data_IF_941339924148
#
_entry.id   IF_941339924148
#
_cell.length_a   1.000
_cell.length_b   1.000
_cell.length_c   1.000
_cell.angle_alpha   90.00
_cell.angle_beta   90.00
_cell.angle_gamma   90.00
#
_symmetry.space_group_name_H-M   'P 1'
#
loop_
_entity.id
_entity.type
_entity.pdbx_description
1 polymer ?
#
# COMPACT_ATOMS: atom_id res chain seq x y z
N UNK A 1 5.55 -34.08 8.87
CA UNK A 1 5.22 -34.78 7.87
C UNK A 1 3.99 -34.55 7.31
N UNK A 2 3.16 -35.54 6.25
CA UNK A 2 2.24 -35.96 5.36
C UNK A 2 1.72 -34.90 5.87
N UNK A 3 0.64 -33.84 5.00
CA UNK A 3 -0.73 -33.12 5.76
C UNK A 3 0.02 -31.96 6.14
N UNK A 4 0.81 -32.28 7.21
CA UNK A 4 1.08 -30.47 8.25
C UNK A 4 1.52 -29.82 7.24
N UNK A 5 1.27 -28.47 7.99
CA UNK A 5 1.32 -26.96 7.79
C UNK A 5 3.04 -26.47 7.61
N UNK A 6 3.96 -28.05 8.59
CA UNK A 6 5.53 -27.11 8.92
C UNK A 6 5.86 -28.06 7.30
N UNK A 7 7.08 -27.36 6.77
CA UNK A 7 8.04 -27.71 5.55
C UNK A 7 7.70 -29.23 5.54
N UNK A 8 8.08 -30.14 6.28
CA UNK A 8 8.39 -31.42 5.62
C UNK A 8 6.75 -32.26 5.68
N UNK A 9 5.48 -31.23 5.66
CA UNK A 9 4.27 -31.70 4.86
C UNK A 9 4.28 -31.11 3.59
N UNK A 10 4.55 -30.42 3.20
CA UNK A 10 4.29 -30.08 1.82
C UNK A 10 6.17 -29.40 0.92
N UNK A 11 6.91 -29.65 1.43
CA UNK A 11 8.24 -29.31 0.95
C UNK A 11 8.30 -30.55 -0.27
N UNK A 12 9.07 -30.70 -1.14
CA UNK A 12 8.63 -32.05 -1.83
C UNK A 12 9.74 -31.61 -2.79
N UNK A 13 10.82 -32.78 -3.44
CA UNK A 13 11.57 -32.60 -4.57
C UNK A 13 10.96 -32.26 -5.61
N UNK A 14 11.66 -31.12 -6.64
CA UNK A 14 11.11 -30.91 -8.30
C UNK A 14 11.66 -30.67 -9.05
N UNK A 15 12.07 -31.17 -10.05
CA UNK A 15 13.26 -31.58 -10.93
C UNK A 15 12.45 -30.97 -12.42
N UNK A 16 13.00 -30.03 -13.31
CA UNK A 16 12.23 -29.89 -14.56
C UNK A 16 13.52 -30.09 -15.76
N UNK A 17 13.15 -30.70 -16.83
CA UNK A 17 14.22 -31.31 -17.53
C UNK A 17 13.60 -30.73 -18.85
N UNK A 18 13.82 -29.72 -19.61
CA UNK A 18 13.72 -29.13 -21.01
C UNK A 18 15.04 -28.75 -21.30
N UNK A 19 15.83 -29.57 -22.71
CA UNK A 19 16.81 -29.19 -23.20
C UNK A 19 17.27 -27.87 -23.55
N UNK A 20 16.62 -27.50 -24.60
CA UNK A 20 16.46 -26.08 -25.53
C UNK A 20 16.29 -25.24 -24.95
N UNK A 21 15.19 -25.08 -23.73
CA UNK A 21 14.97 -24.05 -22.59
C UNK A 21 15.26 -23.73 -21.18
N UNK A 22 16.18 -24.26 -21.26
CA UNK A 22 16.78 -24.51 -19.80
C UNK A 22 18.33 -24.24 -20.28
N UNK A 23 18.67 -22.86 -19.88
CA UNK A 23 20.07 -22.28 -19.56
C UNK A 23 20.79 -23.06 -18.34
N UNK A 24 21.93 -23.50 -18.86
CA UNK A 24 23.12 -24.11 -17.99
C UNK A 24 22.10 -25.48 -16.86
N UNK A 25 21.74 -26.24 -18.08
CA UNK A 25 21.16 -27.52 -17.21
C UNK A 25 22.30 -28.25 -16.53
N UNK A 26 21.49 -29.10 -15.56
CA UNK A 26 22.27 -29.91 -14.54
C UNK A 26 22.10 -28.78 -12.88
N UNK A 27 21.62 -27.55 -13.22
CA UNK A 27 22.19 -26.22 -11.66
C UNK A 27 20.79 -26.89 -11.21
N UNK A 28 21.00 -26.03 -9.43
CA UNK A 28 20.50 -26.22 -8.55
C UNK A 28 19.59 -24.75 -8.51
N UNK A 29 18.46 -24.85 -8.29
CA UNK A 29 17.90 -23.62 -7.92
C UNK A 29 17.33 -23.38 -6.35
N UNK A 30 17.98 -22.58 -5.45
CA UNK A 30 17.47 -22.24 -4.53
C UNK A 30 15.86 -21.22 -4.09
N UNK A 31 15.12 -20.70 -5.08
CA UNK A 31 14.30 -19.59 -5.34
C UNK A 31 12.84 -21.00 -4.76
N UNK A 32 12.18 -20.34 -4.20
CA UNK A 32 10.90 -20.52 -3.74
C UNK A 32 9.99 -21.23 -5.02
N UNK A 33 9.15 -22.39 -5.49
CA UNK A 33 8.38 -22.66 -6.40
C UNK A 33 6.96 -23.35 -5.77
N UNK A 34 6.08 -22.58 -5.78
CA UNK A 34 4.52 -23.29 -5.68
C UNK A 34 4.05 -24.07 -6.85
N UNK A 35 3.52 -25.58 -6.82
CA UNK A 35 3.01 -26.07 -7.43
C UNK A 35 1.93 -25.39 -8.60
N UNK A 36 1.43 -24.80 -7.62
CA UNK A 36 0.65 -23.36 -8.27
C UNK A 36 1.37 -22.89 -9.29
N UNK A 37 2.14 -22.34 -9.80
CA UNK A 37 3.04 -21.69 -10.23
C UNK A 37 3.48 -22.61 -12.10
N UNK A 38 3.03 -23.72 -11.96
CA UNK A 38 2.82 -24.35 -12.91
C UNK A 38 1.67 -23.72 -14.32
N UNK A 39 0.91 -23.16 -13.79
CA UNK A 39 0.18 -22.32 -14.99
C UNK A 39 0.51 -21.15 -15.65
N UNK A 40 0.87 -20.54 -14.66
CA UNK A 40 1.29 -19.16 -15.16
C UNK A 40 2.67 -19.57 -16.48
N UNK A 41 3.61 -20.37 -15.54
CA UNK A 41 5.15 -20.57 -16.13
C UNK A 41 4.77 -21.41 -17.67
N UNK A 42 3.65 -22.38 -17.70
CA UNK A 42 3.36 -22.80 -18.56
C UNK A 42 2.95 -21.64 -19.82
N UNK A 43 1.92 -20.82 -19.31
CA UNK A 43 1.55 -19.79 -20.16
C UNK A 43 2.13 -18.88 -20.84
N UNK A 44 3.25 -18.60 -19.93
CA UNK A 44 4.64 -18.15 -20.60
C UNK A 44 5.70 -18.96 -21.59
N UNK A 45 5.74 -20.13 -21.40
CA UNK A 45 6.11 -20.74 -21.95
C UNK A 45 5.53 -21.06 -23.64
N UNK A 46 4.30 -20.88 -23.76
CA UNK A 46 3.42 -21.16 -25.09
C UNK A 46 3.15 -19.99 -25.31
N UNK A 47 3.74 -18.90 -25.08
CA UNK A 47 3.59 -17.16 -24.96
C UNK A 47 1.84 -16.82 -25.16
N UNK A 48 0.92 -17.56 -24.08
CA UNK A 48 -0.07 -16.89 -23.94
C UNK A 48 -0.60 -16.17 -23.00
N UNK A 49 -1.30 -15.41 -22.59
CA UNK A 49 -1.78 -14.57 -21.45
C UNK A 49 -2.89 -15.48 -20.66
N UNK A 50 -2.81 -15.34 -19.08
CA UNK A 50 -3.89 -16.23 -18.53
C UNK A 50 -5.07 -15.06 -18.15
N UNK A 51 -6.36 -15.57 -18.73
CA UNK A 51 -7.90 -14.32 -17.70
C UNK A 51 -7.39 -14.04 -16.45
N UNK A 52 -7.88 -12.72 -15.75
CA UNK A 52 -7.41 -12.17 -14.54
C UNK A 52 -7.92 -13.22 -13.55
N UNK A 53 -8.82 -14.05 -13.90
CA UNK A 53 -9.33 -15.25 -13.06
C UNK A 53 -8.84 -16.52 -13.26
N UNK A 54 -7.89 -16.75 -13.59
CA UNK A 54 -7.23 -18.07 -14.06
C UNK A 54 -5.57 -18.37 -12.95
N UNK A 55 -5.27 -18.89 -11.88
CA UNK A 55 -4.48 -18.63 -11.52
C UNK A 55 -3.79 -17.60 -10.52
N UNK A 56 -4.86 -17.42 -9.68
CA UNK A 56 -4.64 -15.93 -8.78
C UNK A 56 -3.90 -16.00 -8.22
N UNK A 57 -3.14 -17.32 -7.62
CA UNK A 57 -1.83 -17.68 -7.39
C UNK A 57 -0.69 -18.05 -7.87
N UNK A 58 -0.79 -17.86 -8.81
CA UNK A 58 0.26 -18.51 -10.21
C UNK A 58 1.22 -17.16 -10.22
N UNK A 59 2.76 -17.83 -9.93
CA UNK A 59 3.29 -16.70 -10.58
C UNK A 59 4.69 -17.81 -11.36
N UNK A 60 4.85 -17.01 -12.71
CA UNK A 60 5.57 -17.81 -13.49
C UNK A 60 7.36 -17.75 -12.75
N UNK A 61 7.70 -18.78 -13.17
CA UNK A 61 8.70 -19.12 -12.51
C UNK A 61 10.10 -19.33 -14.12
N UNK A 62 9.21 -18.84 -15.07
CA UNK A 62 10.19 -18.87 -16.59
C UNK A 62 11.40 -17.99 -16.56
N UNK A 63 11.59 -17.07 -16.02
CA UNK A 63 12.79 -16.42 -15.79
C UNK A 63 13.93 -17.22 -15.20
N UNK A 64 13.69 -18.05 -14.07
CA UNK A 64 14.40 -18.82 -12.87
C UNK A 64 15.14 -20.34 -14.72
N UNK A 65 14.24 -20.37 -15.15
CA UNK A 65 14.75 -21.36 -16.54
C UNK A 65 15.37 -21.05 -17.17
N UNK A 66 15.21 -19.65 -18.10
CA UNK A 66 15.74 -19.40 -18.99
C UNK A 66 16.80 -18.30 -18.96
N UNK A 67 16.57 -17.99 -17.79
CA UNK A 67 18.21 -16.48 -17.98
C UNK A 67 18.77 -17.00 -16.44
N UNK A 68 18.55 -18.81 -15.80
CA UNK A 68 19.35 -18.88 -14.59
C UNK A 68 19.23 -17.60 -13.58
N UNK A 69 18.08 -16.94 -13.08
CA UNK A 69 17.91 -15.79 -11.73
C UNK A 69 17.36 -16.38 -10.96
N UNK A 70 17.12 -15.61 -10.08
CA UNK A 70 16.47 -15.58 -8.95
C UNK A 70 14.99 -15.11 -9.10
N UNK A 71 14.09 -15.40 -9.09
CA UNK A 71 12.54 -14.98 -8.65
C UNK A 71 12.33 -14.40 -7.41
N UNK A 72 11.68 -13.01 -7.38
CA UNK A 72 11.22 -12.29 -6.48
C UNK A 72 9.44 -12.71 -6.52
N UNK A 73 9.41 -13.84 -5.56
CA UNK A 73 8.03 -14.57 -5.13
C UNK A 73 7.32 -13.69 -4.28
N UNK A 74 5.65 -13.72 -4.70
CA UNK A 74 4.60 -13.48 -4.24
C UNK A 74 4.37 -14.18 -2.89
N UNK A 75 3.90 -13.45 -1.75
CA UNK A 75 3.99 -14.42 -0.82
C UNK A 75 3.05 -15.82 -0.86
N UNK A 76 3.22 -16.59 -0.58
CA UNK A 76 2.34 -18.35 -0.79
C UNK A 76 1.78 -18.32 0.41
N UNK A 77 0.51 -18.89 0.73
CA UNK A 77 -0.14 -19.68 1.65
C UNK A 77 -0.39 -20.85 1.32
N UNK A 78 -0.15 -21.81 2.44
CA UNK A 78 0.27 -22.58 2.65
C UNK A 78 -1.42 -23.18 3.59
N UNK A 79 -1.70 -24.40 3.37
CA UNK A 79 -3.49 -24.77 4.27
C UNK A 79 -3.31 -26.13 4.70
N UNK A 80 -3.46 -26.67 5.81
CA UNK A 80 -2.91 -28.22 6.32
C UNK A 80 -4.41 -28.78 6.55
N UNK A 81 -4.52 -29.96 6.43
CA UNK A 81 -5.43 -31.39 6.66
C UNK A 81 -6.16 -30.63 7.93
N UNK A 82 -5.20 -30.09 8.63
CA UNK A 82 -6.18 -29.84 10.19
C UNK A 82 -6.60 -28.33 10.69
N UNK A 83 -6.98 -27.44 9.16
CA UNK A 83 -7.35 -26.12 9.07
C UNK A 83 -6.09 -25.35 9.76
N UNK A 84 -5.05 -25.63 9.70
CA UNK A 84 -4.08 -24.67 9.59
C UNK A 84 -3.34 -23.63 8.98
N UNK A 85 -3.50 -22.90 8.76
CA UNK A 85 -2.73 -22.00 7.93
C UNK A 85 -1.15 -21.10 8.35
N UNK A 86 -0.89 -20.91 7.22
CA UNK A 86 0.36 -20.59 7.07
C UNK A 86 0.87 -19.37 5.85
N UNK A 87 1.66 -18.32 6.00
CA UNK A 87 2.25 -17.66 4.88
C UNK A 87 3.47 -17.53 4.75
N UNK A 88 4.15 -17.75 4.01
CA UNK A 88 5.48 -17.98 3.38
C UNK A 88 5.99 -16.85 2.85
N UNK A 89 6.64 -15.24 2.91
CA UNK A 89 7.01 -14.45 2.45
C UNK A 89 8.52 -14.30 2.61
N UNK A 90 9.14 -14.70 1.29
CA UNK A 90 10.85 -14.99 1.19
C UNK A 90 11.40 -16.15 2.22
N UNK A 91 12.22 -15.28 3.06
CA UNK A 91 12.52 -16.19 4.11
C UNK A 91 11.57 -16.51 5.13
N UNK A 92 10.84 -15.73 5.55
CA UNK A 92 9.87 -15.91 6.81
C UNK A 92 8.57 -16.79 6.48
N UNK A 93 8.30 -17.34 7.46
CA UNK A 93 7.20 -18.32 7.37
C UNK A 93 6.63 -17.85 9.10
N UNK A 94 4.88 -17.67 8.80
CA UNK A 94 4.31 -17.21 10.00
C UNK A 94 2.80 -18.35 10.18
N UNK A 95 3.46 -19.50 10.68
CA UNK A 95 2.20 -20.36 10.99
C UNK A 95 1.20 -19.59 11.52
N UNK A 96 -0.35 -19.86 11.45
CA UNK A 96 -1.30 -19.69 12.29
C UNK A 96 -1.94 -20.36 13.84
N UNK A 97 -1.45 -21.26 13.13
CA UNK A 97 -2.36 -22.72 13.68
C UNK A 97 -3.79 -22.93 13.63
N UNK A 98 -4.19 -23.83 14.20
CA UNK A 98 -5.83 -24.51 14.00
C UNK A 98 -6.78 -23.71 14.82
N UNK A 99 -8.01 -23.39 14.72
CA UNK A 99 -9.03 -22.71 15.04
C UNK A 99 -9.20 -22.94 16.88
N UNK A 100 -8.61 -24.13 16.82
CA UNK A 100 -9.04 -25.00 18.27
C UNK A 100 -7.41 -24.17 19.40
N UNK A 101 -6.74 -23.85 18.50
CA UNK A 101 -4.92 -24.06 19.52
C UNK A 101 -5.22 -22.59 19.07
N UNK A 102 -5.13 -22.00 18.21
CA UNK A 102 -5.32 -20.32 17.59
C UNK A 102 -3.19 -19.80 18.09
N UNK A 103 -2.87 -21.20 18.29
CA UNK A 103 -1.15 -20.67 18.21
C UNK A 103 -0.40 -20.63 17.54
N UNK A 104 0.49 -19.17 17.47
CA UNK A 104 0.94 -18.65 16.22
C UNK A 104 2.39 -19.00 16.23
N UNK A 105 3.33 -19.28 15.21
CA UNK A 105 4.79 -19.67 15.59
C UNK A 105 5.32 -18.76 13.73
N UNK A 106 6.27 -18.38 14.23
CA UNK A 106 7.07 -17.39 13.41
C UNK A 106 8.62 -18.24 13.01
N UNK A 107 9.18 -18.37 12.14
CA UNK A 107 10.18 -18.89 11.46
C UNK A 107 11.34 -18.74 10.65
N UNK A 108 12.41 -18.36 10.71
CA UNK A 108 13.47 -17.93 9.42
C UNK A 108 14.02 -19.26 8.80
N UNK A 109 13.15 -19.36 7.90
CA UNK A 109 13.59 -20.94 7.09
C UNK A 109 15.26 -20.83 6.07
N UNK A 110 15.60 -19.32 6.09
CA UNK A 110 17.09 -19.25 5.79
C UNK A 110 18.13 -20.02 6.62
N UNK A 111 17.83 -19.94 8.13
CA UNK A 111 18.36 -20.10 9.23
C UNK A 111 17.42 -21.14 9.69
N UNK A 112 16.72 -21.72 9.54
CA UNK A 112 15.92 -22.67 10.80
C UNK A 112 14.91 -23.47 9.64
N UNK A 113 15.38 -24.12 8.28
CA UNK A 113 14.53 -25.24 7.62
C UNK A 113 14.08 -26.27 8.57
N UNK A 114 14.30 -26.44 9.24
CA UNK A 114 13.59 -27.49 10.53
C UNK A 114 12.30 -26.82 11.07
N UNK A 115 11.91 -25.45 11.58
CA UNK A 115 11.20 -25.05 11.52
C UNK A 115 11.29 -25.42 13.51
N UNK A 116 12.50 -25.40 14.32
CA UNK A 116 13.07 -25.56 15.11
C UNK A 116 13.14 -24.64 16.04
N UNK A 117 12.76 -22.88 16.16
CA UNK A 117 13.26 -22.30 17.16
C UNK A 117 11.94 -20.92 16.39
N UNK A 118 11.18 -21.06 17.67
CA UNK A 118 9.69 -20.14 16.88
C UNK A 118 10.85 -18.80 18.23
N UNK A 119 10.51 -17.77 16.70
CA UNK A 119 10.68 -16.57 16.79
C UNK A 119 9.77 -15.41 16.76
N UNK A 120 8.22 -15.68 17.45
CA UNK A 120 7.28 -15.38 17.36
C UNK A 120 7.40 -14.10 18.51
N UNK A 121 7.89 -14.33 19.99
CA UNK A 121 8.14 -13.14 21.02
C UNK A 121 8.61 -12.50 20.75
N UNK A 122 10.15 -12.21 19.47
CA UNK A 122 11.58 -11.55 19.64
C UNK A 122 11.46 -10.62 18.43
N UNK A 123 10.35 -11.06 17.71
CA UNK A 123 9.81 -10.66 16.02
C UNK A 123 8.26 -10.61 15.87
N UNK A 124 8.04 -10.12 17.02
CA UNK A 124 6.15 -9.77 17.08
C UNK A 124 5.70 -8.76 15.86
N UNK A 125 6.39 -7.79 15.40
CA UNK A 125 6.12 -7.08 14.67
C UNK A 125 6.06 -7.65 13.05
N UNK A 126 6.90 -8.09 12.85
CA UNK A 126 7.25 -8.96 11.38
C UNK A 126 6.22 -10.49 11.16
N UNK A 127 6.05 -10.96 12.71
CA UNK A 127 4.47 -11.93 12.68
C UNK A 127 2.94 -10.64 12.40
N UNK A 128 3.24 -9.71 13.01
CA UNK A 128 2.01 -8.54 12.57
C UNK A 128 2.17 -8.41 11.10
N UNK A 129 2.83 -7.76 10.74
CA UNK A 129 3.42 -7.45 9.16
C UNK A 129 2.71 -8.99 8.03
N UNK A 130 3.13 -10.13 8.75
CA UNK A 130 2.87 -10.94 7.72
C UNK A 130 1.37 -11.72 7.86
N UNK A 131 1.11 -11.29 8.83
CA UNK A 131 -0.67 -12.02 9.54
C UNK A 131 -1.36 -10.32 8.45
N UNK A 132 -0.42 -9.41 8.50
CA UNK A 132 -1.53 -8.44 7.84
C UNK A 132 -1.62 -8.95 6.24
N UNK A 133 -0.40 -9.40 6.01
CA UNK A 133 -0.52 -9.67 4.21
C UNK A 133 -1.23 -10.96 3.86
N UNK A 134 -1.33 -11.75 5.23
CA UNK A 134 -2.16 -12.72 4.89
C UNK A 134 -3.77 -12.78 4.34
N UNK A 135 -3.97 -11.73 5.55
CA UNK A 135 -5.25 -11.07 5.63
C UNK A 135 -5.65 -10.28 4.35
N UNK A 136 -4.61 -9.72 4.01
CA UNK A 136 -4.99 -9.00 2.55
C UNK A 136 -4.82 -10.28 1.50
N UNK A 137 -4.45 -10.80 1.07
CA UNK A 137 -4.13 -12.04 0.33
C UNK A 137 -5.68 -12.73 0.20
N UNK A 138 -6.13 -13.20 1.25
CA UNK A 138 -7.46 -14.03 1.32
C UNK A 138 -8.69 -13.19 1.04
N UNK A 139 -8.79 -11.81 1.36
CA UNK A 139 -9.92 -10.51 1.29
C UNK A 139 -9.66 -10.26 -0.27
N UNK A 140 -8.21 -10.10 -0.96
CA UNK A 140 -8.29 -10.03 -2.63
C UNK A 140 -8.70 -11.27 -3.26
N UNK A 141 -8.72 -12.65 -2.61
CA UNK A 141 -9.00 -13.87 -3.19
C UNK A 141 -7.64 -14.10 -4.27
N UNK A 142 -6.33 -13.55 -4.33
CA UNK A 142 -5.51 -13.94 -4.49
C UNK A 142 -4.19 -13.16 -4.44
N UNK A 143 -3.16 -13.87 -4.45
CA UNK A 143 -1.33 -13.74 -4.13
C UNK A 143 -0.61 -12.26 -4.87
N UNK A 144 -1.08 -12.26 -6.36
CA UNK A 144 -0.54 -11.99 -7.34
C UNK A 144 -1.18 -10.77 -8.00
N UNK A 145 -0.52 -9.91 -8.53
CA UNK A 145 -0.94 -8.77 -8.54
C UNK A 145 -2.50 -8.83 -10.03
N UNK A 146 -3.40 -7.99 -9.66
CA UNK A 146 -4.42 -8.13 -10.76
C UNK A 146 -5.72 -7.23 -9.71
N UNK A 147 -6.79 -7.59 -10.12
CA UNK A 147 -7.81 -6.76 -9.40
C UNK A 147 -8.70 -8.23 -8.64
N UNK A 148 -8.80 -7.69 -7.57
CA UNK A 148 -10.04 -8.92 -6.61
C UNK A 148 -10.78 -9.76 -7.35
N UNK A 149 -10.87 -10.82 -6.94
CA UNK A 149 -11.05 -11.85 -7.46
C UNK A 149 -12.04 -12.39 -5.75
N UNK A 150 -13.20 -12.94 -5.75
CA UNK A 150 -14.02 -13.23 -5.05
C UNK A 150 -13.44 -15.02 -4.57
N UNK A 151 -13.29 -15.13 -2.92
CA UNK A 151 -13.30 -16.70 -2.89
C UNK A 151 -14.40 -17.62 -3.45
N UNK A 152 -13.77 -18.81 -3.54
CA UNK A 152 -15.41 -19.66 -4.22
C UNK A 152 -15.54 -20.59 -3.11
N UNK A 153 -15.43 -20.14 -1.57
CA UNK A 153 -15.64 -20.50 -0.18
C UNK A 153 -17.06 -19.62 0.61
N UNK A 154 -17.25 -19.84 1.11
CA UNK A 154 -17.80 -19.28 2.59
C UNK A 154 -16.77 -18.81 3.54
N UNK A 155 -16.84 -18.06 4.54
CA UNK A 155 -15.80 -17.99 5.60
C UNK A 155 -15.91 -19.44 6.32
N UNK A 156 -14.85 -19.43 6.49
CA UNK A 156 -14.06 -20.58 7.53
C UNK A 156 -14.15 -20.20 9.05
N UNK A 157 -14.27 -21.06 9.79
CA UNK A 157 -14.25 -21.05 11.16
C UNK A 157 -12.48 -21.22 11.59
N UNK A 158 -11.35 -21.63 11.00
CA UNK A 158 -10.42 -21.72 10.91
C UNK A 158 -9.55 -20.52 10.25
N UNK A 159 -10.10 -19.44 10.25
CA UNK A 159 -9.35 -18.22 9.56
C UNK A 159 -9.54 -17.50 10.83
N UNK A 160 -9.06 -18.14 12.65
CA UNK A 160 -9.94 -17.26 13.58
C UNK A 160 -9.01 -16.05 13.73
N UNK A 161 -7.97 -15.44 12.98
CA UNK A 161 -7.49 -14.32 13.60
C UNK A 161 -8.23 -12.96 12.36
N UNK A 162 -9.24 -13.19 12.22
CA UNK A 162 -10.01 -12.45 11.01
C UNK A 162 -11.40 -12.73 11.46
N UNK A 163 -12.83 -11.62 11.27
CA UNK A 163 -14.08 -11.88 11.56
C UNK A 163 -14.73 -12.66 9.69
N UNK A 164 -15.44 -12.88 9.95
CA UNK A 164 -16.63 -13.01 9.02
C UNK A 164 -16.83 -11.98 8.35
N UNK A 165 -17.03 -10.81 8.39
CA UNK A 165 -16.97 -9.30 8.29
C UNK A 165 -15.84 -8.48 7.68
N UNK A 166 -14.55 -9.07 7.59
CA UNK A 166 -13.41 -8.86 7.53
C UNK A 166 -12.98 -10.11 6.02
N UNK A 167 -13.37 -11.30 6.00
CA UNK A 167 -13.55 -12.06 5.35
C UNK A 167 -14.35 -11.84 4.07
N UNK A 168 -15.73 -11.29 4.18
CA UNK A 168 -16.51 -11.20 3.00
C UNK A 168 -16.00 -10.07 3.14
N UNK A 169 -15.72 -10.08 1.27
CA UNK A 169 -14.64 -9.21 0.59
C UNK A 169 -16.03 -8.28 0.67
N UNK A 170 -15.62 -6.88 1.29
CA UNK A 170 -16.34 -5.66 1.44
C UNK A 170 -16.73 -5.40 0.15
N UNK A 171 -15.97 -5.05 -0.97
CA UNK A 171 -15.71 -5.04 -2.19
C UNK A 171 -16.70 -5.52 -3.18
N UNK A 172 -16.95 -6.98 -2.87
CA UNK A 172 -17.62 -8.04 -3.71
C UNK A 172 -19.51 -8.13 -3.41
N UNK A 173 -19.46 -8.08 -2.12
CA UNK A 173 -21.31 -7.67 -1.57
C UNK A 173 -21.80 -6.62 -2.53
N UNK A 174 -20.71 -5.48 -2.69
CA UNK A 174 -20.88 -4.19 -3.70
C UNK A 174 -20.85 -4.17 -5.11
N UNK A 175 -20.37 -5.05 -5.52
CA UNK A 175 -20.31 -5.19 -7.44
C UNK A 175 -21.91 -5.22 -7.70
N UNK A 176 -22.91 -6.15 -6.68
CA UNK A 176 -24.56 -5.91 -7.53
C UNK A 176 -24.83 -4.15 -7.53
N UNK A 177 -24.44 -3.46 -6.91
CA UNK A 177 -24.45 -2.03 -6.70
C UNK A 177 -24.18 -1.14 -7.95
N UNK A 178 -22.25 -1.76 -7.98
CA UNK A 178 -21.70 -0.75 -9.12
C UNK A 178 -21.88 -1.23 -10.30
N UNK A 179 -22.75 -2.39 -10.43
CA UNK A 179 -23.61 -2.68 -11.64
C UNK A 179 -25.07 -1.96 -12.14
N UNK A 180 -25.13 -1.42 -10.85
CA UNK A 180 -26.11 -0.39 -11.14
C UNK A 180 -26.18 0.88 -11.04
N UNK A 181 -24.98 1.55 -10.54
CA UNK A 181 -24.54 3.11 -10.51
C UNK A 181 -23.61 2.98 -11.91
N UNK A 182 -22.78 2.24 -12.64
CA UNK A 182 -21.75 2.76 -13.21
C UNK A 182 -20.28 3.49 -12.02
N UNK A 183 -20.57 3.54 -11.15
CA UNK A 183 -19.27 4.19 -10.28
C UNK A 183 -18.09 2.49 -9.84
N UNK A 184 -17.01 2.50 -10.30
CA UNK A 184 -16.07 1.64 -9.61
C UNK A 184 -16.04 1.55 -8.13
N UNK A 185 -15.41 0.93 -7.44
CA UNK A 185 -15.25 1.18 -6.19
C UNK A 185 -13.48 1.20 -6.09
N UNK A 186 -13.13 2.18 -5.19
CA UNK A 186 -11.73 1.85 -4.28
C UNK A 186 -11.54 0.99 -3.77
N UNK A 187 -10.31 0.37 -4.21
CA UNK A 187 -9.45 -1.00 -3.69
C UNK A 187 -8.95 -0.72 -2.25
N UNK A 188 -9.09 0.87 -1.68
CA UNK A 188 -8.43 1.25 -0.78
C UNK A 188 -9.77 1.07 0.52
N UNK A 189 -9.07 0.67 1.94
CA UNK A 189 -9.53 0.76 3.23
C UNK A 189 -9.82 2.60 4.02
N UNK A 190 -9.27 3.42 2.85
CA UNK A 190 -8.90 4.62 3.58
C UNK A 190 -10.47 5.90 2.51
N UNK A 191 -11.10 6.42 3.35
CA UNK A 191 -12.31 6.92 3.59
C UNK A 191 -12.56 8.08 3.88
N UNK A 192 -11.70 8.95 3.45
CA UNK A 192 -11.59 10.47 3.62
C UNK A 192 -12.13 11.26 2.73
N UNK A 193 -12.66 12.65 3.25
CA UNK A 193 -13.32 13.88 1.90
C UNK A 193 -12.09 13.81 0.87
N UNK A 194 -10.65 13.30 0.85
CA UNK A 194 -9.54 13.12 0.42
C UNK A 194 -9.34 12.28 -0.74
N UNK A 195 -9.78 11.13 -0.28
CA UNK A 195 -9.88 10.01 -0.36
C UNK A 195 -10.58 10.04 -1.88
N UNK A 196 -11.98 10.35 -1.52
CA UNK A 196 -12.84 10.59 -2.69
C UNK A 196 -12.59 11.54 -3.20
N UNK A 197 -11.96 12.54 -3.75
CA UNK A 197 -11.65 13.30 -4.04
C UNK A 197 -10.49 12.64 -5.60
N UNK A 198 -9.79 12.29 -4.79
CA UNK A 198 -8.55 11.49 -5.41
C UNK A 198 -8.98 10.37 -6.25
N UNK A 199 -10.66 9.97 -5.89
CA UNK A 199 -10.59 8.66 -6.77
C UNK A 199 -11.93 9.27 -7.48
N UNK A 200 -12.26 10.11 -7.62
CA UNK A 200 -13.47 10.43 -8.23
C UNK A 200 -12.17 11.38 -9.99
N UNK A 201 -11.92 11.87 -9.29
CA UNK A 201 -10.28 12.10 -10.08
C UNK A 201 -9.56 11.13 -10.70
N UNK A 202 -9.63 10.13 -10.16
CA UNK A 202 -8.66 9.29 -10.92
C UNK A 202 -7.04 9.16 -10.40
N UNK A 203 -6.90 9.94 -9.54
CA UNK A 203 -5.70 10.35 -9.37
C UNK A 203 -4.78 8.88 -8.62
N UNK A 204 -3.34 8.59 -8.81
CA UNK A 204 -2.76 7.86 -8.70
C UNK A 204 -2.42 7.52 -7.59
N UNK A 205 -2.57 6.83 -6.44
CA UNK A 205 -2.78 6.71 -5.15
C UNK A 205 -1.19 6.17 -4.61
N UNK A 206 -0.58 5.07 -5.33
CA UNK A 206 0.81 4.53 -4.99
C UNK A 206 1.72 5.15 -6.27
N UNK A 207 3.06 4.83 -5.80
CA UNK A 207 4.10 5.30 -6.90
C UNK A 207 4.59 4.17 -7.36
N UNK A 208 5.15 4.02 -8.59
CA UNK A 208 5.93 2.63 -9.19
C UNK A 208 7.20 2.71 -8.66
N UNK A 209 7.50 1.32 -8.88
CA UNK A 209 8.97 0.54 -8.06
C UNK A 209 10.41 1.62 -8.66
N UNK A 210 10.92 2.31 -7.90
CA UNK A 210 11.94 2.95 -7.88
C UNK A 210 11.24 4.67 -8.02
N UNK A 211 9.94 4.85 -8.14
CA UNK A 211 9.16 6.25 -8.42
C UNK A 211 9.83 7.20 -7.14
N UNK A 212 10.84 7.94 -7.38
CA UNK A 212 10.95 8.98 -6.44
C UNK A 212 9.32 9.99 -5.70
N UNK A 213 9.29 10.63 -4.74
CA UNK A 213 8.63 11.62 -3.92
C UNK A 213 8.21 12.39 -5.69
N UNK A 214 9.17 13.12 -6.13
CA UNK A 214 9.26 14.13 -7.07
C UNK A 214 8.52 13.33 -8.23
N UNK A 215 8.97 12.66 -8.73
CA UNK A 215 8.15 12.05 -9.93
C UNK A 215 6.78 11.32 -9.71
N UNK A 216 6.66 10.96 -8.59
CA UNK A 216 5.32 10.79 -8.03
C UNK A 216 4.17 11.93 -8.22
N UNK A 217 4.80 12.89 -7.19
CA UNK A 217 4.10 14.24 -7.55
C UNK A 217 4.05 14.85 -8.65
N UNK A 218 5.09 14.46 -9.73
CA UNK A 218 4.78 15.41 -10.99
C UNK A 218 3.23 14.71 -11.70
N UNK A 219 3.22 13.50 -11.56
CA UNK A 219 2.34 12.28 -12.20
C UNK A 219 1.09 12.99 -12.20
N UNK A 220 0.41 13.05 -10.67
CA UNK A 220 -0.48 13.50 -9.58
C UNK A 220 -0.86 15.08 -10.25
N UNK A 221 0.25 16.07 -10.33
CA UNK A 221 0.08 17.11 -10.69
C UNK A 221 -0.49 17.82 -12.34
N UNK A 222 0.69 16.91 -13.63
CA UNK A 222 -0.03 16.71 -14.64
C UNK A 222 -1.55 16.00 -14.81
N UNK A 223 -1.42 15.18 -14.03
CA UNK A 223 -2.92 14.68 -13.95
C UNK A 223 -4.07 15.95 -13.93
N UNK A 224 -3.82 16.62 -12.48
CA UNK A 224 -5.02 17.57 -12.48
C UNK A 224 -4.93 18.68 -13.09
N UNK A 225 -3.39 19.18 -13.48
CA UNK A 225 -3.45 20.34 -14.61
C UNK A 225 -4.45 19.51 -16.08
N UNK A 226 -4.19 18.54 -16.18
CA UNK A 226 -4.99 18.21 -17.92
C UNK A 226 -6.60 17.99 -17.28
N UNK A 227 -6.87 17.55 -16.14
CA UNK A 227 -8.06 17.44 -15.85
C UNK A 227 -8.38 19.34 -15.86
N UNK A 228 -8.33 19.98 -14.84
CA UNK A 228 -8.48 22.11 -15.04
C UNK A 228 -8.48 22.28 -16.30
N UNK A 229 -7.70 22.16 -17.04
CA UNK A 229 -7.80 22.35 -18.82
C UNK A 229 -8.99 21.95 -19.86
N UNK A 230 -9.86 20.96 -18.85
CA UNK A 230 -10.70 20.53 -20.04
C UNK A 230 -12.02 20.11 -19.05
N UNK A 231 -11.83 20.96 -17.97
CA UNK A 231 -13.12 21.10 -16.93
C UNK A 231 -14.31 20.06 -16.46
N UNK A 232 -12.73 18.90 -16.49
CA UNK A 232 -13.67 17.63 -15.90
C UNK A 232 -12.81 17.52 -14.42
N UNK A 233 -12.66 17.93 -13.70
CA UNK A 233 -11.72 18.05 -12.29
C UNK A 233 -13.56 18.04 -11.76
N UNK A 234 -13.21 17.45 -10.16
CA UNK A 234 -14.63 17.00 -9.78
C UNK A 234 -14.27 17.03 -8.43
N UNK A 235 -15.20 17.90 -7.82
CA UNK A 235 -14.97 18.12 -6.09
C UNK A 235 -16.14 17.51 -5.30
N UNK A 236 -15.59 16.43 -4.23
CA UNK A 236 -17.29 16.30 -3.83
C UNK A 236 -17.26 17.25 -2.44
N UNK A 237 -18.38 16.96 -1.53
CA UNK A 237 -18.56 18.13 -0.62
C UNK A 237 -17.59 17.47 0.18
N UNK A 238 -17.09 19.18 0.84
CA UNK A 238 -16.06 19.39 1.73
C UNK A 238 -14.90 19.63 0.86
N UNK A 239 -14.57 19.48 -0.25
CA UNK A 239 -13.25 19.91 -0.98
C UNK A 239 -13.21 21.41 -1.63
N UNK A 240 -13.24 22.45 -0.99
CA UNK A 240 -12.93 23.62 -1.38
C UNK A 240 -12.12 23.95 -1.78
N UNK A 241 -12.61 24.84 -2.95
CA UNK A 241 -11.18 26.14 -3.70
C UNK A 241 -9.61 25.68 -2.77
N UNK A 242 -9.93 26.19 -1.08
CA UNK A 242 -9.07 26.37 -0.45
C UNK A 242 -8.79 25.34 -0.31
N UNK A 243 -9.25 24.25 0.08
CA UNK A 243 -8.53 22.88 0.32
C UNK A 243 -7.70 22.36 -1.00
N UNK A 244 -8.14 22.24 -1.95
CA UNK A 244 -7.52 22.17 -3.23
C UNK A 244 -6.04 22.67 -3.35
N UNK A 245 -6.40 24.19 -3.34
CA UNK A 245 -5.10 24.66 -3.31
C UNK A 245 -3.80 24.05 -1.99
N UNK A 246 -4.88 23.97 -1.04
CA UNK A 246 -3.63 23.00 0.27
C UNK A 246 -3.38 21.87 -0.47
N UNK A 247 -4.42 21.30 -0.90
CA UNK A 247 -3.64 20.17 -1.54
C UNK A 247 -2.45 19.74 -2.47
N UNK A 248 -2.67 21.27 -3.39
CA UNK A 248 -1.43 21.41 -4.37
C UNK A 248 -0.37 21.99 -3.66
N UNK A 249 -0.45 22.62 -2.80
CA UNK A 249 0.61 23.13 -2.04
C UNK A 249 1.31 22.20 -1.10
N UNK A 250 0.66 20.73 -0.64
CA UNK A 250 0.66 19.75 -0.36
C UNK A 250 2.09 19.03 -1.31
N UNK A 251 1.77 19.12 -2.36
CA UNK A 251 2.18 18.14 -3.06
C UNK A 251 3.35 18.89 -3.96
N UNK A 252 3.10 20.12 -4.35
CA UNK A 252 3.87 20.88 -5.18
C UNK A 252 5.26 20.85 -5.15
N UNK A 253 6.13 20.37 -6.06
CA UNK A 253 7.99 20.09 -5.88
C UNK A 253 8.55 21.18 -7.39
N UNK A 254 8.11 21.89 -8.35
CA UNK A 254 8.30 22.27 -9.16
C UNK A 254 8.41 24.34 -9.54
N UNK A 255 9.12 24.76 -9.46
CA UNK A 255 8.87 26.46 -9.83
C UNK A 255 9.51 27.50 -9.03
N UNK A 256 10.34 28.46 -9.64
CA UNK A 256 11.25 29.38 -9.08
C UNK A 256 10.32 29.93 -7.68
N UNK A 257 8.69 29.95 -7.76
CA UNK A 257 7.77 30.02 -5.96
C UNK A 257 7.72 28.86 -5.39
N UNK A 258 8.27 28.52 -4.16
CA UNK A 258 7.08 28.36 -3.02
C UNK A 258 7.33 26.88 -3.07
N UNK A 259 8.45 26.12 -1.95
CA UNK A 259 8.23 24.99 -1.28
C UNK A 259 7.35 24.80 -0.24
N UNK A 260 6.32 24.22 -0.50
CA UNK A 260 5.93 23.26 0.59
C UNK A 260 5.59 22.04 -0.40
N UNK A 261 6.55 21.01 0.40
CA UNK A 261 6.19 19.87 -0.12
C UNK A 261 6.36 18.63 1.32
N UNK A 262 5.36 18.63 1.99
CA UNK A 262 5.09 18.06 3.07
C UNK A 262 5.31 16.54 2.47
N UNK A 263 5.14 16.09 0.93
CA UNK A 263 5.04 15.05 0.37
C UNK A 263 6.40 14.56 0.43
N UNK A 264 7.58 15.25 0.97
CA UNK A 264 8.65 14.60 0.78
C UNK A 264 9.23 13.93 2.11
N UNK A 265 8.11 14.18 2.92
CA UNK A 265 8.46 13.38 4.24
C UNK A 265 7.00 12.52 4.58
N UNK A 266 5.84 12.89 3.57
CA UNK A 266 4.55 12.18 3.84
C UNK A 266 3.95 12.15 2.33
N UNK A 267 4.72 10.47 1.96
CA UNK A 267 3.96 10.24 0.81
C UNK A 267 2.23 9.69 1.07
N UNK A 268 1.37 9.92 -0.25
CA UNK A 268 0.51 9.19 -0.32
C UNK A 268 0.77 7.96 -0.56
N UNK A 269 -0.38 7.09 -0.04
CA UNK A 269 -1.58 7.65 0.54
C UNK A 269 -2.11 7.59 1.84
N UNK A 270 -0.85 6.69 2.70
CA UNK A 270 -0.89 6.55 4.13
C UNK A 270 -0.44 8.21 5.02
N UNK A 271 -0.05 8.95 3.81
CA UNK A 271 0.31 10.66 4.74
C UNK A 271 1.42 10.24 5.60
N UNK A 272 2.10 9.42 5.44
CA UNK A 272 3.69 8.89 6.62
C UNK A 272 4.56 8.04 5.35
N UNK A 273 6.12 9.06 5.44
CA UNK A 273 7.23 7.82 5.15
C UNK A 273 7.48 6.16 5.41
N UNK A 274 6.88 5.92 6.75
CA UNK A 274 6.75 4.83 6.79
C UNK A 274 8.69 4.92 7.51
N UNK A 275 9.14 5.72 7.89
CA UNK A 275 10.24 5.50 8.29
C UNK A 275 10.43 6.19 9.69
N UNK A 276 11.47 6.45 10.24
CA UNK A 276 11.95 6.81 11.89
C UNK A 276 12.80 8.32 11.38
N UNK A 277 12.90 8.95 12.21
CA UNK A 277 13.86 10.13 12.01
C UNK A 277 14.11 10.42 13.37
N UNK A 278 15.31 11.05 13.41
CA UNK A 278 16.50 12.08 14.73
C UNK A 278 15.88 13.33 14.52
N UNK A 279 14.77 13.75 15.52
CA UNK A 279 14.78 15.17 15.92
C UNK A 279 15.66 16.01 15.60
N UNK A 280 16.43 15.50 16.40
CA UNK A 280 17.86 16.31 16.58
C UNK A 280 18.92 14.75 16.74
N UNK A 281 20.44 15.70 15.55
CA UNK A 281 21.69 14.96 15.97
C UNK A 281 21.67 14.34 17.51
N UNK A 282 21.90 13.10 17.92
CA UNK A 282 21.81 12.26 18.77
C UNK A 282 20.74 11.74 19.68
N UNK A 283 19.04 12.66 19.03
CA UNK A 283 18.44 11.95 19.35
C UNK A 283 17.77 10.24 18.87
N UNK A 284 16.91 9.38 19.70
CA UNK A 284 16.42 8.39 19.75
C UNK A 284 15.22 9.00 18.18
N UNK A 285 15.93 7.73 17.28
CA UNK A 285 14.44 7.72 16.11
C UNK A 285 12.98 8.03 16.41
N UNK A 286 12.40 8.76 16.21
CA UNK A 286 10.95 8.51 16.15
C UNK A 286 10.51 8.53 14.90
N UNK A 287 9.12 7.55 14.95
CA UNK A 287 8.23 7.28 13.42
C UNK A 287 7.70 8.72 12.76
N UNK A 288 8.04 9.24 11.59
CA UNK A 288 6.59 10.01 11.14
C UNK A 288 5.61 9.61 11.40
N UNK A 289 4.69 10.33 12.28
CA UNK A 289 3.19 10.07 12.41
C UNK A 289 2.56 10.19 11.37
N UNK A 290 1.84 9.87 10.85
CA UNK A 290 0.78 10.14 9.68
C UNK A 290 -0.22 11.44 10.17
N UNK A 291 -0.32 12.10 8.98
CA UNK A 291 -1.30 13.33 8.82
C UNK A 291 -3.14 12.41 8.85
N UNK A 292 -3.14 11.62 8.65
CA UNK A 292 -4.42 11.00 8.75
C UNK A 292 -4.87 10.88 9.96
N UNK A 293 -6.14 10.99 10.03
CA UNK A 293 -6.66 10.97 11.68
C UNK A 293 -6.03 11.75 12.38
N UNK A 294 -5.32 12.43 12.23
CA UNK A 294 -4.58 13.57 13.34
C UNK A 294 -5.43 14.04 14.52
N UNK A 295 -5.45 13.68 15.60
CA UNK A 295 -5.94 14.13 16.76
C UNK A 295 -5.41 15.68 17.02
N UNK A 296 -5.92 16.70 16.11
CA UNK A 296 -5.44 18.05 16.71
C UNK A 296 -6.00 18.92 15.97
N UNK A 297 -6.43 20.42 16.85
CA UNK A 297 -7.29 20.85 16.67
C UNK A 297 -6.76 22.19 15.21
N UNK A 298 -7.28 22.45 14.33
CA UNK A 298 -6.81 23.86 13.45
C UNK A 298 -5.69 24.55 14.22
N UNK A 299 -6.14 24.86 15.23
CA UNK A 299 -4.99 26.25 15.81
C UNK A 299 -3.76 25.35 16.23
N UNK A 300 -3.49 24.04 16.58
CA UNK A 300 -2.78 23.58 17.02
C UNK A 300 -1.75 23.47 15.80
N UNK A 301 -2.54 23.16 14.67
CA UNK A 301 -1.70 22.18 13.08
C UNK A 301 -1.16 24.19 12.88
N UNK A 302 -2.09 25.02 12.72
CA UNK A 302 -1.12 26.57 12.60
C UNK A 302 0.10 26.35 13.08
N UNK A 303 0.14 26.47 14.33
CA UNK A 303 1.14 26.80 15.55
C UNK A 303 2.55 26.07 15.04
N UNK A 304 1.95 24.50 14.68
CA UNK A 304 3.21 23.67 13.85
C UNK A 304 3.66 23.92 13.15
N UNK A 305 3.06 24.36 11.55
CA UNK A 305 2.93 24.80 10.64
C UNK A 305 4.21 26.30 10.76
N UNK A 306 3.61 27.21 11.49
CA UNK A 306 3.98 28.45 11.59
C UNK A 306 5.31 28.21 12.26
N UNK A 307 5.49 27.35 13.44
CA UNK A 307 6.81 27.25 14.07
C UNK A 307 8.14 26.35 12.97
N UNK A 308 7.68 25.83 11.99
CA UNK A 308 8.24 25.29 10.56
C UNK A 308 8.97 26.41 9.70
N UNK A 309 7.60 27.00 9.54
CA UNK A 309 7.86 28.18 8.45
C UNK A 309 9.03 29.47 9.24
N UNK A 310 8.79 29.63 10.57
CA UNK A 310 9.83 30.09 11.35
C UNK A 310 11.67 29.61 11.47
N UNK A 311 11.53 28.35 11.48
CA UNK A 311 12.91 27.90 11.35
C UNK A 311 13.51 28.17 10.21
N UNK A 312 11.89 27.86 8.81
CA UNK A 312 12.77 28.09 7.49
C UNK A 312 13.46 29.68 7.18
N UNK A 313 12.64 30.82 7.53
CA UNK A 313 12.94 32.02 7.91
C UNK A 313 14.81 32.20 9.00
N UNK A 314 14.82 31.27 9.66
CA UNK A 314 15.83 31.31 10.34
C UNK A 314 17.33 30.90 9.79
N UNK A 315 16.67 29.60 8.89
CA UNK A 315 18.05 29.02 8.20
C UNK A 315 17.99 29.42 7.11
N UNK A 316 17.53 30.69 6.60
CA UNK A 316 17.55 31.42 5.15
C UNK A 316 18.36 32.49 5.47
N UNK A 317 17.90 33.03 6.90
CA UNK A 317 18.77 34.56 7.17
C UNK A 317 20.32 33.97 7.65
N UNK A 318 20.69 33.09 7.50
CA UNK A 318 22.36 32.65 7.57
C UNK A 318 22.32 31.14 8.32
N UNK A 319 23.55 30.35 8.20
CA UNK A 319 23.68 29.05 8.74
C UNK A 319 24.02 28.86 9.69
N UNK A 320 22.77 28.16 10.29
CA UNK A 320 22.35 27.63 11.83
C UNK A 320 22.21 26.62 12.13
N UNK A 321 23.66 26.13 12.68
CA UNK A 321 23.56 24.46 12.74
C UNK A 321 23.03 23.71 13.78
N UNK A 322 22.20 24.14 14.10
CA UNK A 322 20.85 23.30 14.92
C UNK A 322 19.42 23.20 14.26
N UNK A 323 19.27 23.32 12.83
CA UNK A 323 18.23 22.98 11.96
C UNK A 323 19.01 22.89 10.34
N UNK A 324 18.21 21.77 10.29
CA UNK A 324 18.42 20.70 9.16
C UNK A 324 18.48 21.82 7.76
N UNK A 325 19.62 21.50 6.67
CA UNK A 325 19.55 22.26 5.52
C UNK A 325 17.86 22.01 4.96
N UNK A 326 16.80 21.13 5.13
CA UNK A 326 16.31 21.29 4.64
C UNK A 326 15.13 22.35 4.66
N UNK A 327 15.14 23.09 5.66
CA UNK A 327 14.09 23.95 6.12
C UNK A 327 14.80 25.74 5.53
N UNK A 328 16.12 25.82 4.77
CA UNK A 328 16.27 26.64 3.96
C UNK A 328 15.41 26.43 2.66
N UNK A 329 14.66 25.38 1.53
CA UNK A 329 14.22 25.52 1.03
C UNK A 329 12.63 25.74 0.89
N UNK A 330 11.92 25.70 2.25
CA UNK A 330 10.51 26.04 2.88
C UNK A 330 10.40 27.36 2.33
N UNK A 331 9.49 27.71 1.98
CA UNK A 331 8.70 29.09 1.43
C UNK A 331 7.16 29.42 1.37
N UNK A 332 6.70 29.08 2.84
CA UNK A 332 5.23 29.38 3.14
C UNK A 332 4.71 30.70 3.37
N UNK A 333 3.98 31.00 2.67
CA UNK A 333 2.88 31.98 3.31
C UNK A 333 1.91 31.84 4.31
N UNK A 334 0.85 32.39 4.89
CA UNK A 334 0.07 32.55 5.55
C UNK A 334 -1.39 32.26 4.56
N UNK A 335 -1.53 32.27 3.78
CA UNK A 335 -2.62 31.69 3.00
C UNK A 335 -2.29 30.05 2.47
N UNK A 336 -0.99 30.03 2.01
CA UNK A 336 -0.52 28.25 1.91
C UNK A 336 -0.65 27.92 3.57
N UNK A 337 -0.64 28.12 4.52
CA UNK A 337 -0.95 27.53 6.05
C UNK A 337 -2.28 27.76 6.29
N UNK A 338 -3.03 28.47 5.62
CA UNK A 338 -4.64 27.87 5.37
C UNK A 338 -5.19 27.49 4.98
N UNK A 339 -4.41 27.00 3.51
CA UNK A 339 -5.31 26.14 2.62
C UNK A 339 -4.64 24.93 3.25
N UNK A 340 -3.01 24.54 3.71
CA UNK A 340 -2.88 23.28 4.31
C UNK A 340 -3.07 22.68 5.59
N UNK A 341 -3.68 23.57 6.26
CA UNK A 341 -4.51 23.56 7.41
C UNK A 341 -5.90 22.49 6.90
N UNK A 342 -6.41 23.36 6.01
CA UNK A 342 -8.20 22.75 5.51
C UNK A 342 -7.79 21.39 4.74
N UNK A 343 -6.27 21.33 4.28
CA UNK A 343 -6.34 20.40 3.42
C UNK A 343 -6.45 18.98 4.06
N UNK A 344 -5.27 19.34 5.71
CA UNK A 344 -5.15 18.14 6.44
C UNK A 344 -6.48 17.72 7.15
N UNK A 345 -7.61 18.17 7.53
CA UNK A 345 -8.73 18.08 8.33
C UNK A 345 -9.03 17.32 6.82
N UNK A 346 -9.51 17.28 6.00
CA UNK A 346 -9.56 16.15 4.74
C UNK A 346 -9.37 14.71 5.26
N UNK A 347 -8.15 14.71 6.11
CA UNK A 347 -7.57 13.45 5.66
C UNK A 347 -8.18 12.89 6.96
N UNK A 348 -9.27 13.02 7.86
CA UNK A 348 -10.36 12.50 8.56
C UNK A 348 -10.56 11.34 7.92
N UNK A 349 -11.07 10.03 8.58
CA UNK A 349 -11.96 8.75 8.02
C UNK A 349 -12.80 9.28 8.68
N UNK A 350 -13.87 8.98 7.41
CA UNK A 350 -15.45 8.71 7.34
C UNK A 350 -16.00 7.34 7.42
N UNK A 351 -16.89 7.55 7.96
CA UNK A 351 -17.64 5.74 7.93
C UNK A 351 -18.38 5.62 6.37
N UNK A 352 -18.34 4.63 6.05
CA UNK A 352 -18.48 3.82 4.56
C UNK A 352 -19.64 4.64 3.92
N UNK A 353 -20.87 4.66 4.39
CA UNK A 353 -22.13 5.25 3.69
C UNK A 353 -21.94 6.72 3.71
N UNK A 354 -21.06 7.53 4.79
CA UNK A 354 -21.02 9.04 4.32
C UNK A 354 -19.75 9.03 3.27
N UNK A 355 -18.57 8.41 2.80
CA UNK A 355 -17.74 8.24 1.61
C UNK A 355 -18.41 8.09 0.21
N UNK A 356 -19.31 6.84 -0.09
CA UNK A 356 -20.10 6.90 -1.26
C UNK A 356 -20.69 8.40 -0.83
N UNK A 357 -22.14 8.44 -0.45
CA UNK A 357 -22.38 10.07 -0.29
C UNK A 357 -21.82 11.12 -0.94
N UNK A 358 -20.18 11.58 -0.71
CA UNK A 358 -19.17 12.17 -0.91
C UNK A 358 -19.03 12.35 -2.30
N UNK A 359 -18.78 10.79 -3.03
CA UNK A 359 -18.51 10.45 -4.61
C UNK A 359 -19.83 10.69 -5.29
N UNK A 360 -21.05 10.29 -4.46
CA UNK A 360 -22.38 10.83 -5.12
C UNK A 360 -22.82 12.19 -5.62
N UNK A 361 -22.10 12.90 -4.69
CA UNK A 361 -22.87 14.31 -4.71
C UNK A 361 -21.64 15.15 -5.00
N UNK A 362 -20.66 15.04 -5.90
CA UNK A 362 -19.44 15.08 -6.36
C UNK A 362 -20.03 16.73 -7.59
N UNK A 363 -19.71 17.34 -7.30
CA UNK A 363 -19.99 18.20 -8.70
C UNK A 363 -18.76 18.71 -9.65
N UNK A 364 -18.90 19.23 -10.91
CA UNK A 364 -17.86 19.91 -12.13
C UNK A 364 -17.44 21.01 -11.02
N UNK A 365 -15.86 20.97 -10.68
CA UNK A 365 -15.40 21.86 -10.17
C UNK A 365 -14.15 22.69 -10.77
N UNK A 366 -14.75 24.08 -11.15
CA UNK A 366 -14.23 25.25 -11.16
C UNK A 366 -13.08 25.83 -10.62
N UNK A 367 -11.59 25.72 -10.62
CA UNK A 367 -10.85 26.08 -10.10
C UNK A 367 -10.16 27.37 -10.10
N UNK A 368 -10.67 27.86 -11.40
CA UNK A 368 -10.36 29.31 -12.02
C UNK A 368 -11.78 30.11 -11.44
N UNK A 369 -12.77 29.58 -10.71
CA UNK A 369 -13.52 30.73 -9.94
C UNK A 369 -12.86 31.34 -8.84
N UNK A 370 -13.15 32.90 -8.29
CA UNK A 370 -13.09 33.37 -7.80
C UNK A 370 -13.54 32.92 -6.38
N UNK A 371 -13.20 32.65 -5.17
CA UNK A 371 -13.71 32.12 -3.79
C UNK A 371 -14.56 33.03 -3.88
N UNK A 372 -15.64 32.43 -3.69
CA UNK A 372 -16.93 33.39 -2.69
C UNK A 372 -17.05 33.02 -1.17
#
# INVERSE_FOLDING_TARGET
GKRSIYEGGHRVPFIVRWPDGIVSPGRISSSPVCQTDLLATLAEIVGTSLPNNAGEDSQSFFPALTKATTVDRVPMIHHSYRGEFAIRDKQWKLVMGSAKKRKQELYDLSNDPGETHNLLETQSERAVALQQKLTRIIRSGRSTQGNPVPNDTPYWDDLFWMTEAEYQQPDMAVKSIEKKTKIHRLASTRRSVFDAFSYINRLPDTPYDEESSEEFSGRIFGRLANQEGRILLKSPPGMSNLAYEGFKTFIQYEGDQRVGNCAACHTLPDFTDGKSHSVQPGMAKVPTTSLRNLNKSSQALREIINQKINYANIKQKGDTPKISDLYSTIRLDQNDVTALVTFIKLLQDVPEQTFRQLILDSEVFDPSGTPE
#
